data_IF_041414111937
#
_entry.id   IF_041414111937
#
_cell.length_a   1.000
_cell.length_b   1.000
_cell.length_c   1.000
_cell.angle_alpha   90.00
_cell.angle_beta   90.00
_cell.angle_gamma   90.00
#
_symmetry.space_group_name_H-M   'P 1'
#
loop_
_entity.id
_entity.type
_entity.pdbx_description
1 polymer ?
#
# COMPACT_ATOMS: atom_id res chain seq x y z
N UNK A 1 -7.84 -27.36 -13.24
CA UNK A 1 -7.26 -25.75 -13.13
C UNK A 1 -6.70 -25.44 -11.70
N UNK A 2 -5.29 -25.57 -11.96
CA UNK A 2 -4.83 -25.41 -10.72
C UNK A 2 -5.43 -23.24 -10.41
N UNK A 3 -5.96 -23.25 -9.59
CA UNK A 3 -6.38 -21.60 -9.14
C UNK A 3 -5.39 -20.95 -8.35
N UNK A 4 -4.66 -19.97 -9.06
CA UNK A 4 -3.77 -19.67 -7.62
C UNK A 4 -5.12 -18.55 -6.98
N UNK A 5 -4.76 -18.44 -5.48
CA UNK A 5 -5.17 -17.79 -4.55
C UNK A 5 -3.89 -16.87 -4.13
N UNK A 6 -4.50 -15.28 -3.70
CA UNK A 6 -3.82 -14.22 -3.66
C UNK A 6 -4.24 -13.95 -2.20
N UNK A 7 -3.36 -13.37 -1.27
CA UNK A 7 -3.32 -12.70 -0.04
C UNK A 7 -3.48 -11.06 -0.45
N UNK A 8 -4.56 -10.52 -0.23
CA UNK A 8 -4.68 -8.86 -0.36
C UNK A 8 -4.83 -7.86 0.85
N UNK A 9 -4.16 -6.89 0.74
CA UNK A 9 -4.76 -5.77 1.75
C UNK A 9 -5.06 -4.46 1.27
N UNK A 10 -6.16 -3.76 1.54
CA UNK A 10 -6.46 -2.42 1.28
C UNK A 10 -6.66 -1.34 1.57
N UNK A 11 -6.21 -0.13 1.19
CA UNK A 11 -6.21 0.61 1.76
C UNK A 11 -4.65 1.23 1.89
N UNK A 12 -4.33 2.43 2.13
CA UNK A 12 -2.87 3.60 2.32
C UNK A 12 -2.62 2.99 3.28
N UNK A 13 -3.49 2.81 4.34
CA UNK A 13 -2.46 2.79 5.65
C UNK A 13 -2.16 1.24 6.16
N UNK A 14 -2.97 0.06 5.44
CA UNK A 14 -2.66 -1.03 5.33
C UNK A 14 -1.95 -1.82 4.30
N UNK A 15 -1.80 -1.48 3.54
CA UNK A 15 -0.16 -1.28 2.87
C UNK A 15 0.75 -0.68 3.21
N UNK A 16 0.78 0.48 4.02
CA UNK A 16 2.15 1.09 4.93
C UNK A 16 2.38 0.13 5.68
N UNK A 17 1.45 -0.13 6.26
CA UNK A 17 1.92 -1.52 7.64
C UNK A 17 2.63 -2.90 7.33
N UNK A 18 2.18 -3.17 5.98
CA UNK A 18 2.45 -4.31 5.18
C UNK A 18 3.84 -4.54 4.78
N UNK A 19 4.39 -3.10 4.40
CA UNK A 19 5.54 -2.92 3.61
C UNK A 19 6.71 -2.61 4.87
N UNK A 20 6.04 -1.63 6.02
CA UNK A 20 7.13 -1.88 7.22
C UNK A 20 7.48 -3.20 7.73
N UNK A 21 6.57 -3.79 8.23
CA UNK A 21 6.94 -5.39 8.54
C UNK A 21 7.67 -6.00 7.64
N UNK A 22 7.65 -6.29 6.28
CA UNK A 22 8.44 -6.93 5.54
C UNK A 22 9.90 -6.03 5.32
N UNK A 23 10.15 -4.71 5.46
CA UNK A 23 11.43 -4.14 5.58
C UNK A 23 11.86 -3.60 6.86
N UNK A 24 11.54 -4.98 7.85
CA UNK A 24 12.06 -4.74 8.77
C UNK A 24 13.15 -5.37 9.11
N UNK A 25 14.60 -4.86 9.36
CA UNK A 25 15.67 -5.88 9.44
C UNK A 25 15.49 -7.24 10.68
N UNK A 26 15.48 -8.25 10.47
CA UNK A 26 15.32 -9.80 11.21
C UNK A 26 14.46 -10.07 11.92
N UNK A 27 13.41 -10.19 11.75
CA UNK A 27 12.62 -11.42 12.93
C UNK A 27 13.22 -12.85 13.06
N UNK A 28 14.16 -13.14 13.49
CA UNK A 28 14.90 -14.39 13.32
C UNK A 28 14.09 -15.50 13.45
N UNK A 29 13.50 -16.55 12.81
CA UNK A 29 12.75 -17.29 12.59
C UNK A 29 13.63 -18.59 13.97
N UNK A 30 12.21 -18.67 15.03
CA UNK A 30 12.40 -19.76 15.64
C UNK A 30 10.76 -20.14 16.25
N UNK A 31 10.25 -21.03 15.16
CA UNK A 31 9.35 -21.18 15.88
C UNK A 31 8.99 -22.98 14.77
N UNK A 32 8.57 -23.91 15.34
CA UNK A 32 8.64 -25.40 14.52
C UNK A 32 7.01 -25.80 14.17
N UNK A 33 6.93 -25.92 12.66
CA UNK A 33 5.40 -26.21 12.39
C UNK A 33 4.88 -27.03 12.75
N UNK A 34 3.69 -27.32 13.62
CA UNK A 34 3.07 -28.19 13.70
C UNK A 34 1.67 -27.56 13.81
N UNK A 35 0.77 -28.42 12.76
CA UNK A 35 -0.67 -27.70 12.74
C UNK A 35 -2.02 -26.82 13.44
N UNK A 36 -2.29 -25.70 12.09
CA UNK A 36 -3.49 -25.41 12.59
C UNK A 36 -4.48 -25.37 11.04
N UNK A 37 -5.38 -25.03 10.77
CA UNK A 37 -6.32 -24.32 10.09
C UNK A 37 -7.23 -23.50 11.30
N UNK A 38 -6.16 -22.70 10.92
CA UNK A 38 -6.79 -21.39 11.57
C UNK A 38 -6.88 -19.80 10.80
N UNK A 39 -7.56 -19.54 11.05
CA UNK A 39 -7.53 -17.63 10.02
C UNK A 39 -6.47 -17.31 10.88
N UNK A 40 -5.32 -16.65 10.28
CA UNK A 40 -3.99 -16.12 10.66
C UNK A 40 -3.89 -15.11 11.05
N UNK A 41 -4.69 -14.74 12.27
CA UNK A 41 -4.48 -13.34 13.40
C UNK A 41 -2.88 -13.56 13.84
N UNK A 42 -2.41 -13.13 13.04
CA UNK A 42 -0.74 -12.77 13.14
C UNK A 42 -0.88 -11.37 14.31
N UNK A 43 -0.86 -11.96 15.66
CA UNK A 43 -0.81 -10.81 16.58
C UNK A 43 0.53 -11.46 17.76
N UNK A 44 1.66 -10.72 17.30
CA UNK A 44 2.69 -10.74 18.14
C UNK A 44 2.90 -9.13 18.93
N UNK A 45 2.98 -9.75 19.99
CA UNK A 45 2.28 -8.49 21.04
C UNK A 45 3.77 -7.48 21.86
N UNK A 46 3.10 -6.14 21.73
CA UNK A 46 3.63 -5.33 22.67
C UNK A 46 2.30 -4.80 23.10
N UNK A 47 2.46 -4.31 24.68
CA UNK A 47 1.46 -3.44 25.31
C UNK A 47 1.39 -1.93 24.90
N UNK A 48 0.59 -1.53 24.28
CA UNK A 48 0.45 -0.30 24.81
C UNK A 48 0.19 0.60 23.53
N UNK A 49 0.10 -0.38 22.19
CA UNK A 49 -0.20 0.14 20.66
C UNK A 49 -1.29 -0.59 20.75
N UNK A 50 -2.20 0.35 20.21
CA UNK A 50 -3.47 -0.35 19.56
C UNK A 50 -3.08 -0.48 17.75
N UNK A 51 -2.25 -1.42 17.50
CA UNK A 51 -2.56 -1.59 16.41
C UNK A 51 -3.39 -1.93 15.67
N UNK A 52 -4.62 -1.19 14.78
CA UNK A 52 -5.58 -1.77 14.14
C UNK A 52 -5.24 -2.95 13.52
N UNK A 53 -5.79 -4.14 13.61
CA UNK A 53 -5.57 -5.33 12.72
C UNK A 53 -6.35 -5.19 11.00
N UNK A 54 -5.40 -4.75 10.48
CA UNK A 54 -5.45 -4.39 9.27
C UNK A 54 -5.93 -5.79 8.32
N UNK A 55 -7.56 -6.03 8.44
CA UNK A 55 -7.69 -7.22 7.73
C UNK A 55 -7.42 -7.70 6.10
N UNK A 56 -6.76 -9.06 6.22
CA UNK A 56 -6.49 -9.45 4.83
C UNK A 56 -7.36 -10.47 3.97
N UNK A 57 -7.89 -10.32 2.89
CA UNK A 57 -8.32 -11.23 2.06
C UNK A 57 -7.40 -11.92 1.14
N UNK A 58 -8.20 -13.22 1.03
CA UNK A 58 -7.90 -14.59 0.45
C UNK A 58 -8.30 -14.62 -0.53
N UNK A 59 -8.47 -14.05 -2.07
CA UNK A 59 -9.34 -13.45 -3.13
C UNK A 59 -9.16 -14.44 -4.19
N UNK A 60 -9.45 -15.05 -5.15
CA UNK A 60 -9.07 -16.08 -6.43
C UNK A 60 -8.29 -15.25 -7.60
N UNK A 61 -6.96 -15.63 -7.64
CA UNK A 61 -6.91 -14.72 -9.62
C UNK A 61 -7.60 -15.81 -10.45
N UNK A 62 -8.53 -14.96 -11.37
CA UNK A 62 -9.16 -15.15 -12.83
C UNK A 62 -8.04 -15.08 -13.54
N UNK A 63 -7.19 -14.21 -13.48
CA UNK A 63 -6.16 -13.34 -14.57
C UNK A 63 -5.08 -12.46 -13.96
N UNK A 64 -3.78 -12.93 -14.79
CA UNK A 64 -2.67 -12.05 -14.51
C UNK A 64 -1.73 -11.03 -15.77
N UNK A 65 -1.60 -10.04 -15.67
CA UNK A 65 -0.36 -9.58 -16.78
C UNK A 65 0.53 -8.79 -16.34
N UNK A 66 1.32 -8.09 -16.86
CA UNK A 66 2.49 -7.12 -16.46
C UNK A 66 1.99 -5.95 -15.56
N UNK A 67 1.04 -5.52 -16.49
CA UNK A 67 -0.19 -4.38 -16.27
C UNK A 67 -1.08 -4.42 -15.01
N UNK A 68 -1.55 -5.90 -14.68
CA UNK A 68 -2.49 -5.74 -13.74
C UNK A 68 -2.84 -7.22 -13.53
N UNK A 69 -3.91 -7.16 -12.51
CA UNK A 69 -4.85 -8.80 -12.06
C UNK A 69 -6.11 -8.69 -12.17
N UNK A 70 -6.79 -10.00 -12.18
CA UNK A 70 -8.08 -9.79 -12.50
C UNK A 70 -8.46 -10.81 -11.50
N UNK A 71 -9.21 -10.94 -10.16
CA UNK A 71 -9.90 -11.13 -8.98
C UNK A 71 -11.38 -11.48 -9.06
N UNK A 72 -11.67 -12.56 -8.04
CA UNK A 72 -12.68 -12.59 -7.63
C UNK A 72 -12.63 -13.32 -6.42
N UNK A 73 -14.28 -11.90 -5.93
CA UNK A 73 -14.46 -12.12 -4.57
C UNK A 73 -15.94 -12.12 -4.37
N UNK A 74 -15.93 -13.25 -2.93
CA UNK A 74 -17.10 -13.51 -2.22
C UNK A 74 -17.91 -11.85 -2.49
N UNK A 75 -19.79 -12.08 -2.62
CA UNK A 75 -20.70 -10.97 -2.71
C UNK A 75 -21.04 -10.60 -0.99
N UNK A 76 -20.32 -11.17 0.04
CA UNK A 76 -20.09 -10.47 1.41
C UNK A 76 -18.54 -9.72 1.71
N UNK A 77 -18.07 -9.73 0.91
CA UNK A 77 -16.77 -8.95 0.60
C UNK A 77 -16.52 -7.88 -0.16
N UNK A 78 -17.96 -7.40 -1.32
CA UNK A 78 -18.07 -6.50 -1.96
C UNK A 78 -17.39 -5.07 -1.41
N UNK A 79 -17.75 -4.80 -0.08
CA UNK A 79 -17.56 -3.79 0.67
C UNK A 79 -16.16 -3.79 0.94
N UNK A 80 -15.32 -4.26 0.73
CA UNK A 80 -13.81 -4.43 1.55
C UNK A 80 -12.78 -3.76 -0.38
N UNK A 81 -13.92 -4.03 -1.33
CA UNK A 81 -13.05 -3.25 -1.79
C UNK A 81 -13.81 -2.09 -2.90
N UNK A 82 -13.10 -1.18 -3.19
CA UNK A 82 -13.64 0.25 -3.95
C UNK A 82 -12.91 1.08 -5.31
N UNK A 83 -13.66 0.95 -6.50
CA UNK A 83 -13.01 1.40 -7.24
C UNK A 83 -12.09 2.77 -7.01
N UNK A 84 -10.82 3.20 -7.08
CA UNK A 84 -9.96 4.08 -7.12
C UNK A 84 -9.50 3.95 -5.52
N UNK A 85 -9.59 2.75 -4.77
CA UNK A 85 -8.49 2.30 -3.66
C UNK A 85 -7.16 1.33 -4.13
N UNK A 86 -6.68 1.45 -3.47
CA UNK A 86 -4.87 0.67 -3.68
C UNK A 86 -5.44 -0.68 -3.16
N UNK A 87 -4.42 -1.24 -3.37
CA UNK A 87 -4.37 -2.18 -2.75
C UNK A 87 -3.19 -3.25 -3.05
N UNK A 88 -2.48 -4.32 -2.39
CA UNK A 88 -1.34 -5.09 -2.10
C UNK A 88 -1.96 -6.28 -2.63
N UNK A 89 -1.03 -7.01 -3.13
CA UNK A 89 -1.74 -8.37 -3.22
C UNK A 89 -0.25 -9.16 -3.39
N UNK A 90 -0.22 -10.35 -3.05
CA UNK A 90 1.00 -11.63 -2.84
C UNK A 90 0.68 -12.78 -3.22
N UNK A 91 1.14 -13.42 -3.96
CA UNK A 91 0.86 -14.94 -4.13
C UNK A 91 0.57 -15.75 -2.81
N UNK A 92 -0.01 -16.59 -2.72
CA UNK A 92 -0.50 -17.15 -1.60
C UNK A 92 0.54 -18.31 -1.56
N UNK A 93 1.09 -18.85 -2.08
CA UNK A 93 1.90 -20.19 -1.99
C UNK A 93 3.35 -19.54 -2.43
N UNK A 94 4.12 -18.60 -2.57
CA UNK A 94 5.32 -18.33 -2.25
C UNK A 94 5.91 -18.13 -1.52
N UNK A 95 7.08 -19.33 -0.84
CA UNK A 95 7.45 -18.88 0.40
C UNK A 95 9.19 -18.60 -0.09
N UNK A 96 9.42 -18.51 -1.08
CA UNK A 96 10.67 -18.24 -1.02
C UNK A 96 11.23 -16.81 -1.83
N UNK A 97 9.80 -16.37 -2.58
CA UNK A 97 10.06 -15.02 -3.12
C UNK A 97 8.70 -14.36 -3.46
N UNK A 98 8.28 -13.54 -2.66
CA UNK A 98 7.08 -12.97 -2.52
C UNK A 98 6.88 -11.67 -2.96
N UNK A 99 6.36 -12.13 -4.30
CA UNK A 99 6.09 -10.64 -4.87
C UNK A 99 5.06 -9.92 -4.96
N UNK A 100 5.43 -8.64 -3.84
CA UNK A 100 4.10 -7.98 -4.29
C UNK A 100 4.18 -7.23 -4.85
N UNK A 101 2.69 -6.61 -5.36
CA UNK A 101 2.12 -5.95 -6.42
C UNK A 101 1.24 -5.22 -5.61
N UNK A 102 1.65 -3.37 -5.81
CA UNK A 102 0.58 -2.76 -5.52
C UNK A 102 -0.28 -2.30 -6.67
N UNK A 103 -1.44 -2.04 -6.59
CA UNK A 103 -2.19 -1.50 -7.97
C UNK A 103 -3.41 -0.97 -7.29
N UNK A 104 -4.37 -0.45 -8.60
CA UNK A 104 -5.55 0.50 -8.11
C UNK A 104 -6.69 -0.34 -8.72
N UNK A 105 -7.61 -0.25 -8.14
CA UNK A 105 -8.80 -1.05 -8.54
C UNK A 105 -10.00 -0.37 -9.46
N UNK A 106 -9.45 -0.33 -10.75
CA UNK A 106 -10.13 -0.02 -11.84
C UNK A 106 -11.74 0.09 -12.12
N UNK A 107 -12.16 -1.21 -11.68
CA UNK A 107 -13.42 -1.81 -11.69
C UNK A 107 -13.76 -2.80 -10.93
N UNK A 108 -15.05 -3.17 -10.53
CA UNK A 108 -15.73 -4.06 -9.88
C UNK A 108 -16.89 -4.47 -10.57
N UNK A 109 -17.31 -5.43 -11.06
CA UNK A 109 -18.56 -5.90 -11.85
C UNK A 109 -19.24 -6.76 -10.81
N UNK A 110 -20.09 -7.30 -10.39
CA UNK A 110 -21.32 -8.18 -10.05
C UNK A 110 -21.37 -9.20 -11.40
N UNK A 111 -20.68 -10.55 -10.92
CA UNK A 111 -20.97 -11.66 -11.86
C UNK A 111 -22.00 -12.79 -11.78
N UNK A 112 -22.27 -12.85 -11.01
CA UNK A 112 -23.18 -13.40 -10.13
C UNK A 112 -23.94 -13.07 -8.76
N UNK A 113 -25.02 -13.56 -8.64
CA UNK A 113 -25.20 -13.12 -6.77
C UNK A 113 -24.24 -13.79 -5.70
N UNK A 114 -23.56 -14.55 -5.98
CA UNK A 114 -22.12 -14.74 -4.91
C UNK A 114 -21.07 -14.46 -4.94
N UNK A 115 -20.47 -13.75 -6.40
CA UNK A 115 -19.39 -13.23 -6.85
C UNK A 115 -19.32 -11.82 -7.62
N UNK A 116 -18.07 -11.47 -7.12
CA UNK A 116 -17.56 -10.36 -7.95
C UNK A 116 -16.60 -10.03 -8.65
N UNK A 117 -16.19 -9.40 -9.68
CA UNK A 117 -15.17 -9.45 -10.18
C UNK A 117 -14.15 -8.11 -10.09
N UNK A 118 -13.15 -7.95 -9.91
CA UNK A 118 -12.27 -6.72 -9.52
C UNK A 118 -11.02 -6.92 -10.56
N UNK A 119 -11.21 -6.00 -11.50
CA UNK A 119 -9.62 -5.49 -12.07
C UNK A 119 -8.51 -4.36 -11.37
N UNK A 120 -7.71 -4.48 -11.23
CA UNK A 120 -6.59 -3.68 -10.82
C UNK A 120 -5.50 -3.78 -11.80
N UNK A 121 -4.78 -2.48 -11.95
CA UNK A 121 -3.73 -2.01 -12.49
C UNK A 121 -2.70 -1.82 -12.19
N UNK A 122 -2.05 -2.43 -12.09
CA UNK A 122 -0.48 -2.45 -11.18
C UNK A 122 0.19 -1.03 -11.56
N UNK A 123 0.71 -0.94 -10.30
CA UNK A 123 1.92 0.50 -10.40
C UNK A 123 2.67 0.23 -10.44
N UNK A 124 3.45 0.84 -11.36
CA UNK A 124 4.76 0.17 -11.78
C UNK A 124 6.07 0.74 -10.81
N UNK A 125 6.82 0.41 -10.66
CA UNK A 125 8.11 1.10 -10.04
C UNK A 125 8.67 0.26 -8.27
N UNK A 126 9.53 0.80 -7.86
CA UNK A 126 9.47 0.55 -6.61
C UNK A 126 9.30 1.29 -5.28
N UNK A 127 8.01 0.32 -4.73
CA UNK A 127 7.27 0.56 -3.69
C UNK A 127 8.01 0.85 -2.36
N UNK A 128 7.53 1.96 -1.20
CA UNK A 128 8.22 2.40 -0.19
C UNK A 128 7.50 2.72 0.86
N UNK A 129 7.65 1.80 1.78
CA UNK A 129 6.70 3.00 2.99
C UNK A 129 7.22 3.94 3.47
N UNK A 130 5.85 4.77 3.55
CA UNK A 130 6.58 6.17 3.95
C UNK A 130 5.39 7.05 4.95
N UNK A 131 5.96 7.96 5.79
CA UNK A 131 4.78 9.01 6.62
C UNK A 131 5.29 9.89 5.90
N UNK A 132 4.16 11.34 5.63
CA UNK A 132 4.00 12.29 5.35
C UNK A 132 3.14 13.48 5.72
N UNK A 133 4.19 14.72 6.27
CA UNK A 133 3.01 15.99 6.35
C UNK A 133 3.71 17.07 5.80
N UNK A 134 2.41 17.87 5.60
CA UNK A 134 2.95 19.29 5.42
C UNK A 134 4.10 19.70 5.93
N UNK A 135 5.14 20.80 5.50
CA UNK A 135 5.79 21.55 5.76
C UNK A 135 5.20 22.58 6.43
N UNK A 136 4.88 23.30 7.42
CA UNK A 136 4.70 24.30 7.70
C UNK A 136 5.61 25.35 8.77
N UNK A 137 5.99 26.38 7.71
CA UNK A 137 6.92 27.28 8.28
C UNK A 137 6.06 27.83 9.31
N UNK A 138 7.07 28.09 10.61
CA UNK A 138 6.69 29.21 11.44
C UNK A 138 4.93 28.90 12.59
N UNK A 139 4.81 27.40 12.13
CA UNK A 139 3.69 26.91 13.18
C UNK A 139 4.72 26.68 14.35
N UNK A 140 3.85 26.59 15.55
CA UNK A 140 4.14 26.03 16.28
C UNK A 140 3.54 24.72 16.90
N UNK A 141 3.06 24.13 16.12
CA UNK A 141 2.47 23.04 16.15
C UNK A 141 2.47 22.39 14.98
N UNK A 142 3.48 21.19 14.85
CA UNK A 142 3.54 20.49 13.73
C UNK A 142 2.21 19.70 13.39
N UNK A 143 1.97 19.08 12.36
CA UNK A 143 0.66 18.67 12.19
C UNK A 143 1.20 16.98 12.11
N UNK A 144 0.72 16.21 12.51
CA UNK A 144 0.96 14.58 12.71
C UNK A 144 1.39 14.19 11.20
N UNK A 145 1.72 13.27 11.24
CA UNK A 145 2.03 12.17 9.91
C UNK A 145 1.22 11.75 9.54
N UNK A 146 1.10 11.28 8.76
CA UNK A 146 0.01 10.76 7.86
C UNK A 146 0.72 9.19 7.12
N UNK A 147 -0.04 8.39 6.47
CA UNK A 147 0.43 7.05 6.02
C UNK A 147 0.59 7.86 4.55
N UNK A 148 2.12 6.91 4.00
CA UNK A 148 2.12 7.43 2.29
C UNK A 148 2.54 6.18 1.35
N UNK A 149 3.00 6.27 0.41
CA UNK A 149 3.81 5.21 -0.23
C UNK A 149 4.68 6.48 -1.50
N UNK A 150 6.12 6.23 -1.00
CA UNK A 150 6.57 6.28 -1.98
C UNK A 150 6.77 5.30 -3.37
N UNK A 151 6.73 6.06 -4.21
CA UNK A 151 7.52 5.09 -5.91
C UNK A 151 8.23 5.67 -6.57
N UNK A 152 9.27 4.52 -6.83
CA UNK A 152 10.56 4.92 -7.97
C UNK A 152 10.44 4.16 -8.94
N UNK A 153 10.29 5.62 -9.77
CA UNK A 153 9.96 4.49 -11.25
C UNK A 153 10.81 4.45 -11.93
N UNK A 154 12.14 4.88 -11.98
CA UNK A 154 13.50 4.88 -12.12
C UNK A 154 14.27 5.69 -12.84
N UNK A 155 15.19 6.20 -13.58
CA UNK A 155 16.08 7.41 -13.01
C UNK A 155 15.49 8.72 -13.78
N UNK A 156 14.60 8.63 -15.08
CA UNK A 156 14.48 9.63 -15.83
C UNK A 156 12.93 9.70 -15.65
N UNK A 157 12.18 9.04 -14.88
CA UNK A 157 10.91 9.45 -14.75
C UNK A 157 10.80 10.42 -12.97
N UNK A 158 10.28 11.26 -13.09
CA UNK A 158 10.31 11.96 -11.17
C UNK A 158 9.03 10.86 -10.47
N UNK A 159 9.76 10.65 -9.35
CA UNK A 159 9.24 9.67 -8.49
C UNK A 159 7.74 10.19 -7.94
N UNK A 160 7.40 9.51 -7.41
CA UNK A 160 5.47 9.63 -7.07
C UNK A 160 5.80 9.40 -5.44
N UNK A 161 4.61 10.11 -5.06
CA UNK A 161 4.19 9.60 -4.03
C UNK A 161 2.44 9.56 -3.67
N UNK A 162 2.22 8.38 -3.04
CA UNK A 162 0.81 8.62 -2.99
C UNK A 162 0.21 8.36 -1.45
N UNK A 163 -0.76 9.52 -1.18
CA UNK A 163 -0.89 10.11 0.30
C UNK A 163 -2.90 10.25 0.24
N UNK A 164 -2.89 9.97 1.54
CA UNK A 164 -4.55 10.19 1.88
C UNK A 164 -5.24 11.22 0.98
N UNK A 165 -6.02 11.37 0.69
CA UNK A 165 -7.62 12.19 -0.32
C UNK A 165 -6.76 13.49 0.32
N UNK A 166 -6.95 14.92 -0.41
CA UNK A 166 -7.43 16.24 0.32
C UNK A 166 -5.75 16.50 0.66
N UNK A 167 -4.44 15.89 1.13
CA UNK A 167 -3.27 16.30 1.48
C UNK A 167 -2.44 17.15 0.42
N UNK A 168 -2.79 16.63 -0.94
CA UNK A 168 -1.66 17.22 -2.15
C UNK A 168 -2.56 18.75 -2.15
N UNK A 169 -1.23 20.06 -2.19
CA UNK A 169 -1.54 21.26 -2.74
C UNK A 169 -0.39 21.32 -3.66
N UNK A 170 -0.56 22.24 -4.79
CA UNK A 170 0.38 22.35 -5.60
C UNK A 170 1.44 23.37 -5.28
N UNK A 171 3.14 22.52 -5.23
CA UNK A 171 4.26 23.74 -5.32
C UNK A 171 3.93 23.56 -3.39
N UNK A 172 3.66 23.06 -3.15
CA UNK A 172 3.89 23.47 -1.64
C UNK A 172 5.07 21.91 -0.64
N UNK A 173 5.69 22.20 -0.06
CA UNK A 173 6.50 21.37 0.86
C UNK A 173 6.32 20.61 2.04
N UNK A 174 7.22 18.91 2.11
CA UNK A 174 6.72 18.06 2.56
C UNK A 174 7.53 17.60 3.44
N UNK A 175 7.07 17.52 4.31
CA UNK A 175 8.69 16.00 5.31
C UNK A 175 7.89 15.00 4.89
N UNK A 176 8.65 13.98 4.58
CA UNK A 176 8.94 12.89 4.77
C UNK A 176 9.65 11.62 5.53
N UNK A 177 9.24 10.84 6.31
CA UNK A 177 9.88 9.83 6.66
C UNK A 177 9.99 8.09 6.21
N UNK A 178 10.84 7.58 6.35
CA UNK A 178 10.60 6.30 5.48
C UNK A 178 11.53 5.88 6.41
N UNK A 179 11.09 4.24 6.67
CA UNK A 179 11.45 3.34 8.06
C UNK A 179 12.82 3.34 8.56
N UNK A 180 13.64 3.98 9.31
CA UNK A 180 14.79 4.00 9.97
C UNK A 180 15.82 5.34 9.22
N UNK A 181 15.30 5.61 8.39
CA UNK A 181 15.99 6.93 7.34
C UNK A 181 15.81 8.27 7.97
N UNK A 182 16.65 9.18 8.31
CA UNK A 182 16.13 10.79 8.62
C UNK A 182 15.20 11.44 7.74
N UNK A 183 14.26 12.42 8.03
CA UNK A 183 13.14 13.10 7.41
C UNK A 183 14.37 13.75 6.55
N UNK A 184 13.51 13.64 5.48
CA UNK A 184 13.40 14.38 3.55
C UNK A 184 12.63 15.21 3.60
N UNK A 185 12.69 16.71 3.11
CA UNK A 185 11.79 17.55 1.81
C UNK A 185 11.69 17.16 0.53
N UNK A 186 10.28 17.30 0.30
CA UNK A 186 10.30 17.19 -1.13
C UNK A 186 8.93 18.64 -1.30
N UNK A 187 9.34 18.71 -2.56
CA UNK A 187 8.52 19.55 -3.10
C UNK A 187 7.32 18.97 -3.94
N UNK A 188 6.13 19.07 -4.16
CA UNK A 188 5.20 18.34 -4.88
C UNK A 188 5.04 19.19 -6.29
N UNK A 189 4.94 18.13 -7.27
CA UNK A 189 4.64 18.35 -8.72
C UNK A 189 3.35 18.40 -8.96
N UNK A 190 2.96 17.70 -10.29
CA UNK A 190 1.95 17.24 -11.04
C UNK A 190 1.10 16.34 -9.72
N UNK A 191 -0.22 16.84 -10.05
CA UNK A 191 -1.51 15.84 -9.45
C UNK A 191 -1.69 14.39 -10.89
N UNK A 192 -1.16 13.30 -10.44
CA UNK A 192 -1.27 12.70 -11.45
C UNK A 192 -2.81 11.98 -11.42
N UNK A 193 -3.05 11.64 -10.31
CA UNK A 193 -4.32 11.12 -9.94
C UNK A 193 -4.73 11.51 -8.18
N UNK A 194 -6.63 11.43 -8.10
CA UNK A 194 -6.86 11.77 -7.26
C UNK A 194 -8.45 11.04 -7.26
N UNK A 195 -8.64 10.07 -6.10
CA UNK A 195 -9.71 9.21 -6.24
C UNK A 195 -10.28 9.74 -4.16
N UNK A 196 -11.21 8.97 -4.25
CA UNK A 196 -11.76 9.38 -2.64
C UNK A 196 -10.65 8.73 -1.56
N UNK A 197 -9.76 7.75 -1.82
CA UNK A 197 -8.89 6.78 -0.88
C UNK A 197 -7.86 8.09 -1.49
N UNK A 198 -7.32 8.59 -1.71
CA UNK A 198 -5.99 8.77 -2.26
C UNK A 198 -5.68 9.84 -3.58
N UNK A 199 -4.78 10.60 -2.71
CA UNK A 199 -4.05 11.42 -3.93
C UNK A 199 -2.72 10.90 -4.41
N UNK A 200 -2.18 10.94 -6.03
CA UNK A 200 -0.72 10.03 -6.63
C UNK A 200 -0.48 11.84 -6.79
N UNK A 201 1.27 12.07 -6.60
CA UNK A 201 1.52 13.19 -7.17
C UNK A 201 3.10 13.08 -7.22
N UNK A 202 3.66 13.62 -8.16
CA UNK A 202 5.15 13.65 -8.25
C UNK A 202 5.64 14.37 -7.65
N UNK A 203 6.72 14.13 -7.29
CA UNK A 203 7.84 15.09 -6.38
C UNK A 203 8.99 15.64 -6.44
N UNK A 204 10.10 16.38 -6.07
CA UNK A 204 11.15 16.72 -6.25
C UNK A 204 11.90 16.66 -4.75
N UNK A 205 12.89 15.85 -4.15
CA UNK A 205 13.76 16.30 -3.33
C UNK A 205 14.28 17.26 -3.49
N UNK A 206 14.24 18.30 -1.60
CA UNK A 206 14.92 19.61 -1.89
C UNK A 206 16.55 19.13 -1.16
N UNK A 207 17.43 19.41 -1.97
CA UNK A 207 18.93 19.17 -1.69
C UNK A 207 19.14 20.73 -0.29
N UNK A 208 19.16 20.53 0.24
CA UNK A 208 19.68 21.07 2.03
C UNK A 208 20.98 21.74 0.87
N UNK A 209 21.55 22.90 0.58
CA UNK A 209 22.97 22.69 0.11
C UNK A 209 23.55 23.19 1.61
N UNK A 210 24.66 22.66 1.88
CA UNK A 210 24.96 22.61 3.12
C UNK A 210 26.37 23.77 2.84
#
# INVERSE_FOLDING_TARGET
ERYNWVVAACGLDAIREYLEREQAPNRSDTGTPEQMEETIHIVDRMPGIRTREHETHRWRQIDISSSGIALTLPADEVGTLEVGQLILVTDDDSSDDRRWHVGVVRRVIQRDMKHFEAGVQFVQGRIRAASIRPEVFGSEQASDFQSALLLERGPEQSPVVFTPHMLYREHHEYLVETGGEACFRINSGALLESTLCYERFEYAPIRLHG
#
